data_IF_276341646877
#
_entry.id   IF_276341646877
#
_cell.length_a   1.000
_cell.length_b   1.000
_cell.length_c   1.000
_cell.angle_alpha   90.00
_cell.angle_beta   90.00
_cell.angle_gamma   90.00
#
_symmetry.space_group_name_H-M   'P 1'
#
loop_
_entity.id
_entity.type
_entity.pdbx_description
1 polymer ?
#
# COMPACT_ATOMS: atom_id res chain seq x y z
N UNK A 1 48.95 -29.21 -2.29
CA UNK A 1 49.78 -30.52 -1.71
C UNK A 1 51.02 -30.15 -2.01
N UNK A 2 52.32 -30.42 -1.49
CA UNK A 2 53.74 -31.07 -2.17
C UNK A 2 54.01 -32.29 -1.99
N UNK A 3 54.38 -33.06 -3.14
CA UNK A 3 54.70 -34.23 -2.28
C UNK A 3 56.45 -34.22 -3.08
N UNK A 4 57.60 -34.38 -1.60
CA UNK A 4 58.43 -34.98 -1.79
C UNK A 4 59.05 -36.46 -2.04
N UNK A 5 59.72 -36.68 -2.98
CA UNK A 5 60.24 -38.20 -3.34
C UNK A 5 61.77 -38.35 -3.34
N UNK A 6 62.53 -39.14 -3.17
CA UNK A 6 63.61 -39.36 -3.32
C UNK A 6 64.26 -40.04 -4.69
N UNK A 7 64.81 -39.46 -5.36
CA UNK A 7 65.67 -40.02 -6.47
C UNK A 7 66.48 -41.54 -6.58
N UNK A 8 66.83 -41.78 -5.31
CA UNK A 8 67.30 -43.09 -4.91
C UNK A 8 66.22 -44.32 -5.13
N UNK A 9 67.00 -45.42 -5.98
CA UNK A 9 66.33 -46.58 -6.31
C UNK A 9 65.91 -47.49 -5.15
N UNK A 10 66.59 -47.36 -3.95
CA UNK A 10 66.35 -48.21 -3.12
C UNK A 10 64.97 -47.25 -2.13
N UNK A 11 64.47 -46.12 -2.51
CA UNK A 11 63.22 -45.68 -2.26
C UNK A 11 62.00 -45.36 -3.35
N UNK A 12 62.10 -46.11 -4.17
CA UNK A 12 61.39 -46.94 -5.53
C UNK A 12 59.66 -46.96 -4.51
N UNK A 13 59.57 -48.22 -4.13
CA UNK A 13 57.94 -48.23 -2.94
C UNK A 13 57.76 -46.99 -2.22
N UNK A 14 58.51 -46.14 -1.90
CA UNK A 14 57.60 -45.31 -0.99
C UNK A 14 56.77 -44.10 -1.97
N UNK A 15 58.42 -43.74 -3.13
CA UNK A 15 58.38 -42.78 -4.41
C UNK A 15 57.04 -42.90 -5.15
N UNK A 16 56.72 -44.05 -5.10
CA UNK A 16 55.73 -44.98 -6.12
C UNK A 16 54.39 -44.24 -5.27
N UNK A 17 54.17 -45.08 -3.80
CA UNK A 17 53.05 -44.94 -2.44
C UNK A 17 52.73 -43.02 -2.53
N UNK A 18 53.33 -42.25 -2.75
CA UNK A 18 53.73 -40.62 -2.09
C UNK A 18 53.21 -40.07 -3.89
N UNK A 19 53.36 -40.89 -5.10
CA UNK A 19 52.63 -40.40 -6.21
C UNK A 19 51.64 -40.73 -6.11
N UNK A 20 51.16 -42.02 -6.32
CA UNK A 20 49.65 -42.62 -5.59
C UNK A 20 48.78 -42.27 -5.11
N UNK A 21 49.33 -41.12 -3.88
CA UNK A 21 48.76 -40.44 -3.19
C UNK A 21 48.60 -39.00 -3.67
N UNK A 22 49.50 -38.14 -4.11
CA UNK A 22 49.27 -37.20 -5.06
C UNK A 22 48.30 -37.49 -6.28
N UNK A 23 48.31 -38.50 -6.89
CA UNK A 23 47.04 -38.52 -7.64
C UNK A 23 45.99 -38.91 -7.27
N UNK A 24 45.69 -39.46 -6.28
CA UNK A 24 44.35 -39.06 -5.69
C UNK A 24 43.75 -37.94 -4.84
N UNK A 25 45.01 -37.23 -3.82
CA UNK A 25 44.89 -35.97 -3.70
C UNK A 25 44.29 -34.88 -4.64
N UNK A 26 44.46 -35.21 -6.30
CA UNK A 26 44.12 -34.01 -6.98
C UNK A 26 42.89 -34.15 -7.07
N UNK A 27 42.28 -35.24 -7.59
CA UNK A 27 40.53 -35.17 -7.33
C UNK A 27 39.93 -34.69 -5.87
N UNK A 28 40.38 -34.16 -4.82
CA UNK A 28 40.00 -33.28 -3.95
C UNK A 28 38.90 -32.48 -3.99
N UNK A 29 37.83 -32.15 -4.25
CA UNK A 29 37.28 -30.73 -4.27
C UNK A 29 36.79 -30.36 -3.26
N UNK A 30 37.41 -29.26 -2.91
CA UNK A 30 37.55 -28.62 -1.58
C UNK A 30 36.59 -27.68 -1.80
N UNK A 31 35.67 -27.34 -1.53
CA UNK A 31 34.49 -25.90 -1.14
C UNK A 31 34.76 -24.60 -0.20
N UNK A 32 35.63 -23.48 -0.67
CA UNK A 32 36.22 -23.31 0.58
C UNK A 32 34.75 -22.01 0.90
N UNK A 33 34.42 -21.66 2.19
CA UNK A 33 33.41 -21.35 2.70
C UNK A 33 33.97 -20.19 3.28
N UNK A 34 33.80 -18.76 2.80
CA UNK A 34 34.18 -17.37 4.32
C UNK A 34 33.26 -17.78 5.58
N UNK A 35 34.72 -17.95 6.12
CA UNK A 35 34.42 -18.34 7.48
C UNK A 35 34.40 -16.78 8.28
N UNK A 36 32.58 -16.63 8.65
CA UNK A 36 31.58 -15.65 8.81
C UNK A 36 32.08 -16.29 10.44
N UNK A 37 32.15 -14.69 11.23
CA UNK A 37 31.77 -15.13 12.93
C UNK A 37 30.06 -15.54 12.74
N UNK A 38 30.37 -16.65 13.99
CA UNK A 38 28.77 -16.69 14.09
C UNK A 38 27.41 -16.02 14.64
N UNK A 39 28.16 -15.32 15.80
CA UNK A 39 28.27 -13.85 16.14
C UNK A 39 27.56 -12.91 14.81
N UNK A 40 28.50 -12.64 14.08
CA UNK A 40 28.64 -11.50 12.88
C UNK A 40 27.21 -12.14 11.97
N UNK A 41 27.28 -12.92 11.61
CA UNK A 41 26.12 -13.86 10.81
C UNK A 41 24.89 -13.50 11.35
N UNK A 42 24.86 -13.68 12.94
CA UNK A 42 23.38 -13.62 13.53
C UNK A 42 23.00 -12.23 13.52
N UNK A 43 23.72 -11.49 13.93
CA UNK A 43 23.71 -9.99 14.13
C UNK A 43 23.05 -9.50 12.92
N UNK A 44 23.55 -9.71 11.75
CA UNK A 44 23.21 -9.09 10.25
C UNK A 44 21.94 -9.67 10.46
N UNK A 45 21.55 -11.35 10.81
CA UNK A 45 20.16 -12.00 10.53
C UNK A 45 19.22 -10.89 11.13
N UNK A 46 19.68 -10.69 12.28
CA UNK A 46 18.46 -10.20 13.86
C UNK A 46 18.11 -8.56 13.76
N UNK A 47 19.25 -8.02 12.41
CA UNK A 47 19.01 -6.38 11.98
C UNK A 47 17.87 -6.81 10.68
N UNK A 48 18.40 -7.18 10.24
CA UNK A 48 17.34 -7.51 8.89
C UNK A 48 16.04 -8.10 9.40
N UNK A 49 16.40 -9.09 10.44
CA UNK A 49 14.56 -8.92 10.64
C UNK A 49 13.71 -8.18 11.01
N UNK A 50 14.87 -7.04 11.99
CA UNK A 50 14.14 -5.78 13.15
C UNK A 50 13.74 -5.02 11.53
N UNK A 51 14.41 -4.57 10.72
CA UNK A 51 13.50 -3.62 9.40
C UNK A 51 12.66 -4.55 8.62
N UNK A 52 12.72 -5.95 8.72
CA UNK A 52 11.26 -6.29 8.16
C UNK A 52 9.90 -6.25 8.88
N UNK A 53 10.22 -6.34 10.07
CA UNK A 53 9.20 -6.25 11.11
C UNK A 53 8.42 -5.17 11.17
N UNK A 54 9.26 -4.00 11.30
CA UNK A 54 9.52 -2.37 11.57
C UNK A 54 8.44 -2.41 9.74
N UNK A 55 8.87 -2.37 8.75
CA UNK A 55 8.26 -2.11 7.36
C UNK A 55 6.98 -2.66 7.21
N UNK A 56 6.85 -3.67 8.03
CA UNK A 56 4.75 -4.60 8.12
C UNK A 56 4.62 -3.61 8.73
N UNK A 57 4.66 -3.76 10.44
CA UNK A 57 3.87 -2.31 11.13
C UNK A 57 3.79 -1.29 10.52
N UNK A 58 4.66 -0.71 9.71
CA UNK A 58 4.28 0.78 9.06
C UNK A 58 3.23 0.62 8.00
N UNK A 59 3.40 -0.61 7.62
CA UNK A 59 2.26 -1.10 6.20
C UNK A 59 0.81 -1.21 7.02
N UNK A 60 0.93 -1.75 8.49
CA UNK A 60 -0.47 -2.14 9.36
C UNK A 60 -1.09 -0.82 9.81
N UNK A 61 -0.07 0.18 9.97
CA UNK A 61 -0.83 1.60 10.43
C UNK A 61 -1.33 2.22 9.50
N UNK A 62 -0.96 2.22 8.37
CA UNK A 62 -1.30 2.66 7.01
C UNK A 62 -2.66 2.40 6.88
N UNK A 63 -2.69 0.87 6.99
CA UNK A 63 -3.82 0.23 6.05
C UNK A 63 -4.88 0.82 7.13
N UNK A 64 -4.90 0.65 8.24
CA UNK A 64 -5.95 0.97 9.88
C UNK A 64 -5.96 2.83 9.53
N UNK A 65 -5.22 3.50 9.46
CA UNK A 65 -5.92 4.61 8.98
C UNK A 65 -6.32 4.88 8.02
N UNK A 66 -5.98 3.89 6.62
CA UNK A 66 -7.04 3.97 5.58
C UNK A 66 -8.26 3.50 5.91
N UNK A 67 -8.23 2.70 5.98
CA UNK A 67 -9.72 2.03 6.74
C UNK A 67 -10.49 2.77 7.01
N UNK A 68 -9.83 3.27 8.49
CA UNK A 68 -10.42 4.18 9.55
C UNK A 68 -11.43 5.39 8.59
N UNK A 69 -10.83 5.97 7.98
CA UNK A 69 -10.63 6.96 7.07
C UNK A 69 -11.99 6.71 6.15
N UNK A 70 -12.22 5.72 5.54
CA UNK A 70 -12.92 4.73 4.51
C UNK A 70 -14.42 4.64 5.41
N UNK A 71 -14.14 3.70 6.80
CA UNK A 71 -15.50 3.71 7.35
C UNK A 71 -16.05 4.91 7.53
N UNK A 72 -15.39 6.26 7.81
CA UNK A 72 -16.27 7.40 8.28
C UNK A 72 -16.63 8.09 7.61
N UNK A 73 -16.18 8.16 5.90
CA UNK A 73 -17.17 8.64 4.89
C UNK A 73 -18.39 8.14 4.69
N UNK A 74 -18.70 6.64 4.26
CA UNK A 74 -20.02 6.35 4.35
C UNK A 74 -20.40 6.55 4.93
N UNK A 75 -20.22 6.14 6.32
CA UNK A 75 -21.45 6.72 7.73
C UNK A 75 -21.90 8.62 7.53
N UNK A 76 -21.00 9.26 7.24
CA UNK A 76 -21.04 10.96 7.09
C UNK A 76 -22.17 10.61 6.07
N UNK A 77 -21.73 10.36 4.91
CA UNK A 77 -23.52 9.84 3.84
C UNK A 77 -24.28 9.76 4.02
N UNK A 78 -24.40 8.74 5.10
CA UNK A 78 -26.05 8.20 5.20
C UNK A 78 -26.06 9.04 6.43
N UNK A 79 -25.40 9.01 6.89
CA UNK A 79 -26.30 10.37 8.24
C UNK A 79 -26.98 11.12 7.58
N UNK A 80 -26.37 12.04 6.19
CA UNK A 80 -26.95 13.02 5.57
C UNK A 80 -28.22 12.48 4.92
N UNK A 81 -27.92 11.48 4.50
CA UNK A 81 -29.13 10.48 3.88
C UNK A 81 -30.37 10.24 4.54
N UNK A 82 -29.73 9.90 5.79
CA UNK A 82 -31.33 9.88 6.83
C UNK A 82 -31.97 11.42 7.50
N UNK A 83 -30.84 12.69 8.00
CA UNK A 83 -31.33 13.57 8.35
C UNK A 83 -32.40 14.07 7.28
N UNK A 84 -32.07 14.09 5.37
CA UNK A 84 -32.99 14.29 4.82
C UNK A 84 -34.10 14.04 3.90
N UNK A 85 -33.96 12.01 4.71
CA UNK A 85 -34.93 11.73 4.29
C UNK A 85 -34.93 10.90 2.29
N UNK A 86 -33.32 10.45 2.20
CA UNK A 86 -33.08 10.50 0.52
C UNK A 86 -33.27 8.57 0.55
N UNK A 87 -34.68 8.39 -0.28
CA UNK A 87 -34.83 6.94 -0.24
C UNK A 87 -34.40 6.37 -1.46
N UNK A 88 -33.98 5.71 -2.03
CA UNK A 88 -34.05 5.40 -3.61
C UNK A 88 -34.47 4.24 -3.54
N UNK A 89 -35.83 4.31 -4.63
CA UNK A 89 -36.60 2.98 -5.04
C UNK A 89 -35.77 2.40 -5.99
N UNK A 90 -35.45 0.75 -5.12
CA UNK A 90 -34.41 0.15 -6.32
C UNK A 90 -35.52 -0.80 -7.79
N UNK A 91 -36.86 -0.27 -7.05
CA UNK A 91 -37.75 -1.52 -8.46
C UNK A 91 -38.43 -0.13 -9.56
N UNK A 92 -38.11 0.90 -9.41
CA UNK A 92 -38.50 2.12 -10.07
C UNK A 92 -37.14 3.37 -10.25
N UNK A 93 -36.42 3.33 -10.56
CA UNK A 93 -35.18 4.32 -10.33
C UNK A 93 -35.39 5.63 -9.59
N UNK A 94 -36.35 5.91 -8.73
CA UNK A 94 -36.65 6.83 -8.48
C UNK A 94 -36.05 7.03 -7.23
N UNK A 95 -35.36 9.06 -6.92
CA UNK A 95 -35.13 8.78 -5.60
C UNK A 95 -36.40 9.88 -5.01
N UNK A 96 -36.60 9.75 -3.73
CA UNK A 96 -37.46 10.41 -2.82
C UNK A 96 -36.77 11.74 -2.06
N UNK A 97 -36.60 12.56 -1.97
CA UNK A 97 -36.46 13.76 -0.87
C UNK A 97 -37.79 13.80 0.06
N UNK A 98 -37.43 13.64 1.57
CA UNK A 98 -38.71 14.69 2.09
C UNK A 98 -38.04 15.25 2.91
N UNK A 99 -38.21 16.56 2.33
CA UNK A 99 -37.28 17.50 3.40
C UNK A 99 -38.15 18.69 3.32
N UNK A 100 -38.13 18.89 5.14
CA UNK A 100 -38.64 19.63 6.01
C UNK A 100 -38.51 21.00 5.43
N UNK A 101 -37.64 21.26 4.92
CA UNK A 101 -37.18 22.61 5.42
C UNK A 101 -37.49 23.19 3.43
N UNK A 102 -37.47 24.43 3.34
CA UNK A 102 -37.96 25.27 2.15
C UNK A 102 -36.54 24.97 1.17
N UNK A 103 -36.35 24.59 -0.40
CA UNK A 103 -35.60 24.25 -0.68
C UNK A 103 -35.74 24.73 -2.28
N UNK A 104 -34.90 25.19 -2.65
CA UNK A 104 -34.32 25.65 -4.14
C UNK A 104 -34.08 24.19 -5.36
N UNK A 105 -34.94 23.96 -6.25
CA UNK A 105 -34.22 22.58 -7.26
C UNK A 105 -33.57 23.58 -8.10
N UNK A 106 -32.20 22.91 -8.57
CA UNK A 106 -32.13 23.53 -9.56
C UNK A 106 -31.78 22.25 -10.38
N UNK A 107 -32.71 22.31 -12.06
CA UNK A 107 -32.48 21.73 -13.00
C UNK A 107 -31.92 21.95 -14.00
N UNK A 108 -30.97 21.09 -14.48
CA UNK A 108 -29.79 21.71 -16.15
C UNK A 108 -30.71 21.55 -17.05
N UNK A 109 -31.02 21.81 -17.64
CA UNK A 109 -31.75 21.90 -19.46
C UNK A 109 -30.87 20.62 -20.16
N UNK A 110 -29.94 20.41 -19.91
CA UNK A 110 -29.46 19.42 -20.22
C UNK A 110 -29.85 18.08 -20.14
N UNK A 111 -30.39 17.21 -21.05
CA UNK A 111 -31.00 16.24 -21.34
C UNK A 111 -29.93 14.96 -21.28
N UNK A 112 -28.65 15.46 -20.88
CA UNK A 112 -27.52 14.05 -20.90
C UNK A 112 -27.00 14.31 -19.63
N UNK A 113 -27.54 15.74 -18.69
CA UNK A 113 -27.23 15.60 -17.56
C UNK A 113 -27.69 15.24 -16.63
N UNK A 114 -27.55 13.91 -15.48
CA UNK A 114 -28.66 13.65 -14.76
C UNK A 114 -28.72 14.51 -13.50
N UNK A 115 -27.89 15.62 -12.63
CA UNK A 115 -27.70 16.61 -11.98
C UNK A 115 -28.88 17.29 -11.53
N UNK A 116 -29.61 16.92 -10.26
CA UNK A 116 -30.75 17.48 -9.93
C UNK A 116 -29.94 18.05 -8.70
N UNK A 117 -29.54 19.93 -8.61
CA UNK A 117 -28.94 20.51 -7.48
C UNK A 117 -30.22 20.81 -6.44
N UNK A 118 -29.73 20.39 -5.49
CA UNK A 118 -30.82 20.65 -4.27
C UNK A 118 -29.94 21.85 -3.12
N UNK A 119 -30.79 23.16 -3.33
CA UNK A 119 -30.14 24.25 -2.03
C UNK A 119 -30.65 24.30 -1.21
N UNK A 120 -30.54 24.16 -0.20
CA UNK A 120 -31.16 24.43 1.23
C UNK A 120 -31.22 25.56 1.98
N UNK A 121 -32.52 26.11 1.97
CA UNK A 121 -32.74 27.80 2.23
C UNK A 121 -32.54 27.37 3.92
N UNK A 122 -32.09 28.56 4.23
CA UNK A 122 -31.57 28.86 6.26
C UNK A 122 -32.28 29.74 6.33
N UNK A 123 -33.52 30.16 7.07
CA UNK A 123 -33.67 30.95 8.09
C UNK A 123 -32.70 32.11 8.20
N UNK A 124 -32.88 33.61 7.80
CA UNK A 124 -32.45 34.52 7.24
C UNK A 124 -32.21 34.45 5.89
N UNK A 125 -31.36 35.60 5.21
CA UNK A 125 -31.05 36.08 3.86
C UNK A 125 -30.43 35.65 3.01
N UNK A 126 -30.73 34.80 1.95
CA UNK A 126 -29.49 34.08 1.02
C UNK A 126 -29.79 34.74 -0.15
N UNK A 127 -28.20 34.91 -0.60
CA UNK A 127 -28.18 35.81 -1.91
C UNK A 127 -27.54 35.08 -2.96
N UNK A 128 -28.15 35.42 -4.15
CA UNK A 128 -27.95 34.46 -5.35
C UNK A 128 -27.61 35.32 -6.39
N UNK A 129 -26.20 35.39 -7.01
CA UNK A 129 -25.67 35.98 -8.17
C UNK A 129 -24.85 35.58 -8.70
N UNK A 130 -24.11 35.84 -9.40
CA UNK A 130 -22.57 35.79 -10.41
C UNK A 130 -21.22 35.38 -9.38
N UNK A 131 -20.39 35.13 -9.71
CA UNK A 131 -18.86 35.12 -8.67
C UNK A 131 -18.49 36.21 -9.41
N UNK A 132 -18.44 37.11 -10.19
CA UNK A 132 -17.97 38.53 -10.34
C UNK A 132 -18.74 39.51 -9.50
N UNK A 133 -19.75 39.15 -8.35
CA UNK A 133 -20.30 40.34 -7.66
C UNK A 133 -19.40 40.82 -7.00
N UNK A 134 -19.47 41.91 -6.52
CA UNK A 134 -18.45 42.66 -5.46
C UNK A 134 -19.20 42.26 -3.77
N UNK A 135 -20.16 41.53 -3.80
CA UNK A 135 -20.78 41.00 -2.31
C UNK A 135 -20.29 39.00 -2.67
N UNK A 136 -20.33 38.48 -1.42
CA UNK A 136 -20.34 37.49 -1.34
C UNK A 136 -21.55 36.74 -1.47
N UNK A 137 -21.64 35.85 -2.41
CA UNK A 137 -23.13 34.98 -2.80
C UNK A 137 -23.01 33.46 -1.88
N UNK A 138 -23.98 33.40 -1.28
CA UNK A 138 -24.45 31.91 -1.23
C UNK A 138 -24.34 30.91 -1.92
N UNK A 139 -25.34 31.05 -3.48
CA UNK A 139 -25.33 30.66 -4.05
C UNK A 139 -25.25 31.51 -5.67
N UNK A 140 -24.15 30.58 -5.94
CA UNK A 140 -23.00 31.20 -7.41
C UNK A 140 -23.93 30.10 -8.66
N UNK A 141 -23.21 30.51 -10.12
CA UNK A 141 -23.49 29.85 -11.39
C UNK A 141 -23.43 28.13 -10.90
N UNK A 142 -23.87 27.37 -12.01
CA UNK A 142 -23.50 25.86 -11.54
C UNK A 142 -22.81 25.93 -12.79
N UNK A 143 -21.40 25.76 -12.83
CA UNK A 143 -20.64 25.50 -13.88
C UNK A 143 -21.37 24.11 -15.10
#
# INVERSE_FOLDING_TARGET
MVATVSPAHTSYSETMSTMRYASNAKNIINKPQVNEDANVKLIRELREEIERLKAMLLNFELIDTLTQHWTQKPNNRQALMEHYGVGINRNRARVVIDSSLPHLMALEDDVLSTGIVLYHLKEGTTRIGRIDSDQEQDIGPVD
#
